data_IF_248608207920
#
_entry.id   IF_248608207920
#
_cell.length_a   1.000
_cell.length_b   1.000
_cell.length_c   1.000
_cell.angle_alpha   90.00
_cell.angle_beta   90.00
_cell.angle_gamma   90.00
#
_symmetry.space_group_name_H-M   'P 1'
#
loop_
_entity.id
_entity.type
_entity.pdbx_description
1 polymer ?
#
# COMPACT_ATOMS: atom_id res chain seq x y z
N UNK A 1 10.78 -16.35 -43.70
CA UNK A 1 11.23 -16.04 -42.10
C UNK A 1 9.59 -16.31 -41.47
N UNK A 2 8.87 -16.95 -41.11
CA UNK A 2 7.93 -17.76 -40.65
C UNK A 2 7.67 -18.10 -39.72
N UNK A 3 7.52 -16.81 -38.24
CA UNK A 3 7.64 -17.22 -36.89
C UNK A 3 7.29 -18.45 -36.51
N UNK A 4 8.45 -19.73 -36.32
CA UNK A 4 8.47 -20.19 -35.74
C UNK A 4 8.08 -19.85 -33.79
N UNK A 5 6.63 -19.70 -34.13
CA UNK A 5 6.22 -18.84 -32.94
C UNK A 5 6.37 -20.77 -31.72
N UNK A 6 7.38 -20.70 -31.35
CA UNK A 6 7.86 -21.14 -30.41
C UNK A 6 6.21 -21.36 -29.30
N UNK A 7 5.62 -22.32 -29.00
CA UNK A 7 4.84 -22.24 -28.26
C UNK A 7 5.61 -22.94 -27.03
N UNK A 8 6.28 -21.52 -26.21
CA UNK A 8 6.73 -21.83 -24.66
C UNK A 8 5.52 -22.22 -24.20
N UNK A 9 5.56 -24.08 -24.24
CA UNK A 9 4.95 -24.18 -23.82
C UNK A 9 4.53 -23.78 -22.32
N UNK A 10 2.88 -22.95 -21.85
CA UNK A 10 3.12 -22.37 -20.70
C UNK A 10 3.18 -23.35 -19.70
N UNK A 11 4.28 -23.44 -19.11
CA UNK A 11 4.98 -24.39 -18.09
C UNK A 11 3.64 -23.98 -16.45
N UNK A 12 3.25 -23.27 -16.78
CA UNK A 12 2.00 -23.05 -16.17
C UNK A 12 0.82 -23.73 -16.52
N UNK A 13 0.05 -24.60 -16.22
CA UNK A 13 -1.78 -24.94 -17.23
C UNK A 13 -2.33 -23.75 -16.82
N UNK A 14 -3.01 -23.33 -18.43
CA UNK A 14 -3.69 -21.81 -18.46
C UNK A 14 -4.98 -21.74 -17.46
N UNK A 15 -5.73 -22.42 -16.77
CA UNK A 15 -6.58 -22.16 -15.55
C UNK A 15 -6.07 -21.64 -14.39
N UNK A 16 -4.65 -22.85 -14.28
CA UNK A 16 -4.01 -21.92 -12.80
C UNK A 16 -3.47 -20.98 -12.62
N UNK A 17 -2.47 -20.59 -13.84
CA UNK A 17 -2.24 -18.65 -14.27
C UNK A 17 -3.68 -17.91 -14.06
N UNK A 18 -4.91 -18.12 -14.64
CA UNK A 18 -5.79 -17.61 -14.25
C UNK A 18 -6.20 -16.79 -13.11
N UNK A 19 -6.12 -18.33 -11.93
CA UNK A 19 -6.77 -18.35 -10.89
C UNK A 19 -5.73 -17.45 -10.43
N UNK A 20 -4.26 -17.24 -9.87
CA UNK A 20 -3.00 -16.74 -9.52
C UNK A 20 -3.32 -15.63 -10.05
N UNK A 21 -3.72 -14.73 -11.25
CA UNK A 21 -3.37 -13.58 -11.83
C UNK A 21 -4.65 -13.09 -11.14
N UNK A 22 -5.87 -13.28 -11.09
CA UNK A 22 -7.02 -13.24 -10.46
C UNK A 22 -6.62 -12.57 -9.30
N UNK A 23 -6.03 -13.66 -8.21
CA UNK A 23 -6.18 -13.41 -6.53
C UNK A 23 -4.47 -12.57 -6.48
N UNK A 24 -3.87 -12.30 -7.58
CA UNK A 24 -3.02 -11.15 -7.94
C UNK A 24 -3.56 -9.68 -7.85
N UNK A 25 -4.53 -9.44 -8.98
CA UNK A 25 -5.33 -8.33 -8.85
C UNK A 25 -6.09 -7.86 -7.66
N UNK A 26 -6.54 -8.77 -6.83
CA UNK A 26 -7.57 -8.88 -6.22
C UNK A 26 -6.10 -8.38 -4.65
N UNK A 27 -5.25 -9.19 -4.77
CA UNK A 27 -3.89 -8.51 -3.84
C UNK A 27 -3.84 -7.07 -4.43
N UNK A 28 -3.48 -6.48 -5.39
CA UNK A 28 -3.34 -5.16 -5.76
C UNK A 28 -4.47 -4.00 -5.55
N UNK A 29 -5.24 -4.64 -5.40
CA UNK A 29 -7.06 -3.54 -5.44
C UNK A 29 -6.75 -3.46 -3.81
N UNK A 30 -6.24 -4.85 -3.18
CA UNK A 30 -6.39 -5.06 -1.31
C UNK A 30 -5.34 -3.57 -1.04
N UNK A 31 -4.31 -3.38 -1.64
CA UNK A 31 -2.95 -2.83 -0.99
C UNK A 31 -3.46 -1.55 -1.57
N UNK A 32 -4.10 -0.93 -2.76
CA UNK A 32 -4.49 -0.03 -3.24
C UNK A 32 -5.62 1.09 -2.71
N UNK A 33 -6.66 0.06 -2.26
CA UNK A 33 -7.45 0.97 -1.22
C UNK A 33 -6.68 1.43 0.14
N UNK A 34 -5.88 0.37 0.74
CA UNK A 34 -5.11 1.02 1.94
C UNK A 34 -4.26 2.13 1.61
N UNK A 35 -3.34 2.23 0.44
CA UNK A 35 -2.89 3.39 -0.03
C UNK A 35 -3.73 5.08 -0.29
N UNK A 36 -4.95 4.36 -0.44
CA UNK A 36 -6.05 5.72 -0.55
C UNK A 36 -6.11 6.39 1.07
N UNK A 37 -6.45 5.44 1.94
CA UNK A 37 -6.23 6.17 3.32
C UNK A 37 -4.88 5.97 4.37
N UNK A 38 -3.67 5.65 3.90
CA UNK A 38 -2.86 6.08 4.56
C UNK A 38 -1.83 6.42 3.80
N UNK A 39 -1.23 7.61 4.59
CA UNK A 39 -0.27 8.79 4.74
C UNK A 39 1.30 8.19 4.29
N UNK A 40 2.54 9.14 4.26
CA UNK A 40 3.98 8.91 4.73
C UNK A 40 4.74 7.40 4.11
N UNK A 41 4.68 6.96 5.13
CA UNK A 41 5.95 5.75 4.81
C UNK A 41 5.15 4.42 4.70
N UNK A 42 4.07 4.24 5.24
CA UNK A 42 2.96 3.44 4.65
C UNK A 42 2.76 2.93 3.49
N UNK A 43 2.60 3.99 2.68
CA UNK A 43 1.91 4.19 1.40
C UNK A 43 3.00 3.91 0.51
N UNK A 44 4.50 4.13 1.04
CA UNK A 44 5.22 3.06 0.28
C UNK A 44 5.67 2.46 0.48
N UNK A 45 5.35 1.29 1.38
CA UNK A 45 5.49 -0.15 1.92
C UNK A 45 4.15 -0.54 0.69
N UNK A 46 2.95 -0.35 1.16
CA UNK A 46 2.20 -0.56 0.31
C UNK A 46 2.12 -0.54 -0.97
N UNK A 47 3.03 0.42 -1.18
CA UNK A 47 3.05 0.66 -3.03
C UNK A 47 3.78 -0.50 -3.38
N UNK A 48 5.29 -0.63 -2.90
CA UNK A 48 5.69 -1.61 -2.97
C UNK A 48 5.36 -3.24 -3.09
N UNK A 49 4.17 -3.43 -2.23
CA UNK A 49 3.55 -4.74 -2.43
C UNK A 49 3.08 -4.08 -4.15
N UNK A 50 1.50 -3.00 -4.12
CA UNK A 50 0.79 -3.07 -5.36
C UNK A 50 1.91 -3.52 -6.75
N UNK A 51 3.02 -3.23 -6.64
CA UNK A 51 4.37 -2.94 -7.98
C UNK A 51 4.95 -4.63 -8.21
N UNK A 52 4.80 -5.14 -6.73
CA UNK A 52 5.10 -6.99 -6.93
C UNK A 52 4.06 -7.41 -7.52
N UNK A 53 2.56 -7.22 -7.02
CA UNK A 53 1.57 -7.94 -7.17
C UNK A 53 1.36 -7.41 -8.54
N UNK A 54 1.46 -6.37 -9.33
CA UNK A 54 1.29 -5.49 -11.12
C UNK A 54 2.10 -6.95 -11.68
N UNK A 55 3.60 -7.24 -10.75
CA UNK A 55 4.72 -8.13 -11.76
C UNK A 55 4.54 -9.39 -11.85
N UNK A 56 3.37 -9.92 -10.33
CA UNK A 56 3.00 -11.33 -10.29
C UNK A 56 2.00 -11.74 -11.43
N UNK A 57 0.59 -10.78 -12.06
CA UNK A 57 -0.36 -10.79 -12.97
C UNK A 57 0.26 -10.81 -14.11
N UNK A 58 1.72 -9.71 -14.64
CA UNK A 58 2.55 -10.65 -15.92
C UNK A 58 2.83 -11.67 -16.06
N UNK A 59 3.75 -12.06 -14.62
CA UNK A 59 4.06 -13.51 -15.23
C UNK A 59 3.30 -14.47 -15.06
N UNK A 60 1.97 -14.44 -14.29
CA UNK A 60 0.71 -15.83 -14.72
C UNK A 60 -0.27 -15.51 -15.29
N UNK A 61 0.03 -14.39 -16.24
CA UNK A 61 -1.06 -14.44 -17.52
C UNK A 61 -0.92 -15.37 -18.37
N UNK A 62 -2.34 -15.94 -18.66
CA UNK A 62 -1.89 -16.86 -19.92
C UNK A 62 -2.20 -16.86 -20.99
N UNK A 63 -1.04 -17.52 -21.68
CA UNK A 63 -1.00 -17.64 -23.14
C UNK A 63 0.25 -16.53 -23.30
N UNK A 64 0.94 -16.51 -22.55
CA UNK A 64 2.61 -15.88 -22.53
C UNK A 64 2.83 -14.78 -23.19
N UNK A 65 1.72 -13.74 -23.28
CA UNK A 65 1.75 -12.64 -24.42
C UNK A 65 2.74 -11.58 -22.88
N UNK A 66 3.34 -11.90 -23.03
CA UNK A 66 4.18 -10.19 -22.23
C UNK A 66 4.31 -8.77 -22.83
N UNK A 67 3.42 -8.62 -21.68
CA UNK A 67 2.88 -7.32 -21.99
C UNK A 67 4.03 -6.35 -21.69
N UNK A 68 5.13 -6.94 -21.19
CA UNK A 68 6.26 -6.06 -20.65
C UNK A 68 7.37 -7.01 -21.04
N UNK A 69 8.52 -5.81 -22.17
CA UNK A 69 10.12 -7.00 -22.33
C UNK A 69 10.00 -7.24 -20.98
N UNK A 70 11.36 -8.41 -20.57
CA UNK A 70 11.69 -9.10 -19.40
C UNK A 70 12.67 -8.11 -18.74
N UNK A 71 13.39 -7.43 -19.77
CA UNK A 71 14.66 -6.48 -19.31
C UNK A 71 14.25 -5.17 -18.95
N UNK A 72 12.90 -4.70 -19.40
CA UNK A 72 12.14 -3.36 -19.13
C UNK A 72 12.13 -3.90 -17.43
N UNK A 73 11.15 -5.14 -17.29
CA UNK A 73 10.59 -5.05 -15.95
C UNK A 73 11.74 -5.51 -15.22
N UNK A 74 12.70 -6.26 -15.35
CA UNK A 74 13.82 -6.52 -14.30
C UNK A 74 14.43 -5.06 -14.11
N UNK A 75 14.47 -4.14 -14.57
CA UNK A 75 14.97 -2.66 -14.61
C UNK A 75 14.06 -2.07 -13.76
N UNK A 76 12.91 -2.23 -13.93
CA UNK A 76 12.05 -1.08 -13.42
C UNK A 76 12.34 -2.02 -11.85
N UNK A 77 12.10 -2.98 -11.33
CA UNK A 77 12.03 -3.78 -10.23
C UNK A 77 13.35 -3.58 -10.00
N UNK A 78 14.64 -3.58 -10.09
CA UNK A 78 15.80 -3.27 -9.58
C UNK A 78 16.23 -1.84 -9.48
N UNK A 79 15.86 -0.78 -9.77
CA UNK A 79 15.28 0.64 -9.75
C UNK A 79 14.53 0.78 -8.65
N UNK A 80 13.85 -0.07 -8.36
CA UNK A 80 12.55 0.03 -7.27
C UNK A 80 12.85 -0.62 -5.77
N UNK A 81 14.05 -1.46 -6.24
CA UNK A 81 14.79 -1.96 -4.89
C UNK A 81 16.02 -0.87 -4.62
N UNK A 82 16.93 -0.60 -5.42
CA UNK A 82 17.47 0.63 -5.38
C UNK A 82 16.85 1.75 -4.92
N UNK A 83 15.95 2.18 -5.31
CA UNK A 83 15.45 3.46 -4.40
C UNK A 83 15.17 3.00 -2.76
N UNK A 84 14.27 1.65 -2.78
CA UNK A 84 14.29 1.46 -1.58
C UNK A 84 15.30 1.62 -0.64
N UNK A 85 16.76 0.65 -0.98
CA UNK A 85 17.97 0.46 -0.41
C UNK A 85 18.15 2.48 0.03
N UNK A 86 18.36 3.02 -0.77
CA UNK A 86 18.75 4.47 -0.54
C UNK A 86 17.99 5.49 0.50
N UNK A 87 16.24 5.23 0.30
CA UNK A 87 15.38 5.38 1.18
C UNK A 87 15.64 4.60 2.75
N UNK A 88 16.22 3.37 2.86
CA UNK A 88 16.86 2.80 3.95
C UNK A 88 17.79 3.76 4.44
N UNK A 89 18.84 3.93 3.81
CA UNK A 89 20.29 4.21 4.01
C UNK A 89 19.78 6.28 4.62
N UNK A 90 19.12 6.32 4.00
CA UNK A 90 18.58 7.85 4.27
C UNK A 90 18.18 8.07 5.91
N UNK A 91 16.98 7.17 5.85
CA UNK A 91 16.28 6.90 7.18
C UNK A 91 17.18 6.30 8.47
N UNK A 92 18.38 5.62 8.08
CA UNK A 92 19.68 5.34 9.26
C UNK A 92 20.38 6.45 9.00
N UNK A 93 20.87 7.23 8.07
CA UNK A 93 21.70 8.21 8.57
C UNK A 93 20.91 9.71 8.81
N UNK A 94 19.73 9.60 9.25
CA UNK A 94 18.64 10.19 9.74
C UNK A 94 18.39 9.90 11.56
N UNK A 95 18.69 8.63 11.92
CA UNK A 95 18.41 8.01 13.13
C UNK A 95 17.05 7.24 12.84
N UNK A 96 16.36 7.47 12.13
CA UNK A 96 15.11 6.79 12.30
C UNK A 96 14.84 5.25 12.55
N UNK A 97 13.87 4.72 13.08
CA UNK A 97 13.44 3.71 13.56
C UNK A 97 12.93 3.00 12.53
N UNK A 98 13.71 2.29 11.46
CA UNK A 98 13.24 1.21 10.58
C UNK A 98 12.90 -0.18 11.13
N UNK A 99 11.50 -0.62 10.91
CA UNK A 99 11.68 -2.22 11.32
C UNK A 99 11.94 -3.16 10.49
N UNK A 100 12.90 -4.25 10.72
CA UNK A 100 13.02 -4.90 9.49
C UNK A 100 12.79 -5.78 8.50
N UNK A 101 10.59 -5.21 8.22
CA UNK A 101 10.57 -6.01 7.27
C UNK A 101 10.64 -4.48 6.17
N UNK A 102 11.11 -3.50 6.42
CA UNK A 102 11.30 -2.98 5.35
C UNK A 102 13.06 -3.47 4.18
N UNK A 103 13.79 -4.69 5.49
CA UNK A 103 14.43 -5.41 4.77
C UNK A 103 13.94 -6.05 3.68
N UNK A 104 13.15 -6.67 4.16
CA UNK A 104 12.70 -7.76 4.10
C UNK A 104 11.83 -7.62 2.06
N UNK A 105 11.15 -6.43 2.10
CA UNK A 105 10.80 -5.50 1.11
C UNK A 105 11.66 -5.42 -0.29
N UNK A 106 12.45 -5.20 0.37
CA UNK A 106 13.90 -4.88 -0.55
C UNK A 106 14.20 -6.28 -1.19
N UNK A 107 14.48 -7.40 -0.21
CA UNK A 107 14.83 -8.15 -1.07
C UNK A 107 13.53 -8.77 -1.52
N UNK A 108 12.81 -9.00 -1.41
CA UNK A 108 11.04 -8.67 -1.85
C UNK A 108 11.09 -8.32 -3.73
N UNK A 109 11.61 -7.49 -4.00
CA UNK A 109 11.98 -6.28 -5.07
C UNK A 109 12.95 -6.89 -5.91
N UNK A 110 13.73 -6.91 -5.12
CA UNK A 110 14.75 -7.79 -5.82
C UNK A 110 14.80 -9.22 -6.20
N UNK A 111 13.94 -10.19 -5.80
CA UNK A 111 13.92 -11.42 -6.14
C UNK A 111 12.77 -11.75 -7.18
N UNK A 112 12.15 -9.89 -7.30
CA UNK A 112 10.92 -10.10 -8.51
C UNK A 112 11.84 -9.58 -9.78
N UNK A 113 13.09 -8.92 -9.39
CA UNK A 113 13.86 -8.83 -10.69
C UNK A 113 14.71 -9.78 -10.64
N UNK A 114 14.94 -10.62 -9.96
CA UNK A 114 15.88 -12.20 -10.34
C UNK A 114 14.80 -12.92 -11.21
N UNK A 115 13.52 -12.87 -10.98
CA UNK A 115 12.41 -13.91 -11.60
C UNK A 115 12.58 -13.42 -12.84
N UNK A 116 12.55 -11.99 -13.39
CA UNK A 116 12.43 -11.90 -14.63
C UNK A 116 13.82 -11.55 -15.42
N UNK A 117 14.81 -12.09 -14.61
CA UNK A 117 16.34 -12.47 -15.45
C UNK A 117 16.43 -13.88 -15.51
N UNK A 118 15.64 -14.92 -14.45
CA UNK A 118 15.54 -16.16 -14.72
C UNK A 118 15.25 -17.03 -15.89
N UNK A 119 14.68 -15.82 -17.05
CA UNK A 119 14.47 -16.49 -17.88
C UNK A 119 15.22 -16.44 -18.94
N UNK A 120 16.63 -15.37 -18.33
CA UNK A 120 18.04 -15.32 -19.15
C UNK A 120 19.23 -16.50 -18.40
N UNK A 121 19.03 -16.60 -17.27
CA UNK A 121 20.15 -17.05 -16.35
C UNK A 121 19.41 -17.84 -15.22
N UNK A 122 19.54 -18.93 -15.14
CA UNK A 122 19.12 -20.26 -14.06
C UNK A 122 20.34 -20.17 -12.90
N UNK A 123 19.73 -19.67 -11.92
CA UNK A 123 20.94 -19.89 -10.69
C UNK A 123 20.23 -20.77 -9.60
N UNK A 124 20.48 -22.06 -10.23
CA UNK A 124 19.36 -23.07 -8.93
C UNK A 124 19.35 -22.89 -7.25
N UNK A 125 20.55 -22.37 -7.18
CA UNK A 125 21.23 -22.26 -5.84
C UNK A 125 20.24 -20.68 -4.99
N UNK A 126 20.31 -19.87 -6.08
CA UNK A 126 19.49 -18.09 -5.31
C UNK A 126 17.65 -18.58 -5.61
N UNK A 127 17.22 -19.55 -6.79
CA UNK A 127 16.13 -20.43 -6.78
C UNK A 127 15.55 -20.51 -5.59
N UNK A 128 16.59 -21.93 -5.24
CA UNK A 128 15.78 -22.38 -3.29
C UNK A 128 16.19 -21.49 -2.67
N UNK A 129 17.25 -20.32 -2.08
CA UNK A 129 17.05 -19.41 -1.41
C UNK A 129 15.88 -18.71 -1.37
N UNK A 130 15.15 -17.94 -2.42
CA UNK A 130 14.83 -17.77 -2.62
C UNK A 130 13.04 -18.53 -2.26
N UNK A 131 13.17 -19.70 -2.32
CA UNK A 131 12.19 -20.56 -1.93
C UNK A 131 11.77 -20.79 -0.10
N UNK A 132 13.29 -20.96 0.00
CA UNK A 132 12.87 -20.73 1.41
C UNK A 132 12.46 -19.44 2.33
N UNK A 133 13.08 -18.24 1.56
CA UNK A 133 13.10 -17.15 2.01
C UNK A 133 11.58 -16.68 2.22
N UNK A 134 10.88 -17.04 1.07
CA UNK A 134 8.85 -16.50 0.95
C UNK A 134 8.56 -17.86 1.79
N UNK A 135 8.85 -18.91 1.82
CA UNK A 135 8.47 -19.41 2.62
C UNK A 135 8.61 -19.14 4.24
N UNK A 136 9.02 -18.57 4.62
CA UNK A 136 9.63 -18.08 6.20
C UNK A 136 8.31 -16.99 5.97
N UNK A 137 8.19 -15.84 4.91
CA UNK A 137 7.62 -14.82 4.99
C UNK A 137 6.03 -15.60 5.04
N UNK A 138 5.60 -16.26 4.07
CA UNK A 138 4.44 -17.07 3.98
C UNK A 138 3.79 -17.03 5.49
N UNK A 139 4.53 -18.45 5.57
CA UNK A 139 4.44 -19.11 7.48
C UNK A 139 4.10 -17.86 8.22
N UNK A 140 4.97 -16.75 8.39
CA UNK A 140 5.34 -15.51 8.84
C UNK A 140 4.11 -14.61 9.18
N UNK A 141 3.40 -14.46 7.78
CA UNK A 141 2.13 -13.29 7.70
C UNK A 141 1.14 -14.34 7.87
N UNK A 142 0.68 -15.65 7.61
CA UNK A 142 0.03 -16.74 7.94
C UNK A 142 -0.70 -16.65 9.48
N UNK A 143 0.52 -17.27 10.06
CA UNK A 143 0.57 -17.00 11.40
C UNK A 143 0.62 -15.57 12.28
N UNK A 144 0.65 -14.60 11.52
CA UNK A 144 0.50 -13.16 12.10
C UNK A 144 1.57 -12.65 12.81
N UNK A 145 2.64 -13.56 13.11
CA UNK A 145 3.94 -13.17 13.67
C UNK A 145 4.94 -12.05 12.87
N UNK A 146 4.41 -11.76 11.56
CA UNK A 146 5.17 -10.53 10.92
C UNK A 146 4.12 -9.58 10.69
N UNK A 147 2.74 -9.89 11.09
CA UNK A 147 2.14 -8.24 11.66
C UNK A 147 2.36 -7.94 12.86
N UNK A 148 2.58 -8.70 13.94
CA UNK A 148 3.39 -8.38 15.33
C UNK A 148 4.77 -7.30 15.16
N UNK A 149 5.50 -7.98 13.88
CA UNK A 149 6.11 -7.20 14.06
C UNK A 149 6.40 -6.02 13.42
N UNK A 150 5.29 -5.44 12.38
CA UNK A 150 5.14 -4.93 11.55
C UNK A 150 4.89 -3.51 12.85
N UNK A 151 3.81 -4.01 13.27
CA UNK A 151 3.29 -3.03 14.88
C UNK A 151 4.39 -2.27 15.06
N UNK A 152 5.14 -3.26 15.92
CA UNK A 152 6.63 -3.13 16.88
C UNK A 152 7.53 -2.06 16.18
N UNK A 153 7.45 -2.23 14.81
CA UNK A 153 8.15 -1.11 14.37
C UNK A 153 8.62 -0.13 13.74
N UNK A 154 7.48 -0.01 14.62
CA UNK A 154 7.30 2.11 14.36
C UNK A 154 6.78 2.06 13.25
N UNK A 155 6.11 1.33 12.52
CA UNK A 155 5.29 1.38 11.48
C UNK A 155 3.63 1.90 12.26
N UNK A 156 3.23 1.43 13.66
CA UNK A 156 2.26 2.10 14.09
C UNK A 156 2.67 3.77 14.62
N UNK A 157 2.53 4.62 13.33
CA UNK A 157 2.23 6.16 14.12
C UNK A 157 1.50 6.57 14.78
N UNK A 158 2.28 6.28 16.53
CA UNK A 158 1.31 6.63 17.50
C UNK A 158 1.21 8.41 17.12
N UNK A 159 -0.59 8.50 16.76
CA UNK A 159 -1.42 9.21 16.84
C UNK A 159 -0.83 9.94 17.97
N UNK A 160 -0.44 11.31 18.36
CA UNK A 160 -0.12 11.96 19.58
C UNK A 160 -1.69 11.76 20.36
N UNK A 161 -1.77 11.40 21.29
CA UNK A 161 -2.97 11.06 22.15
C UNK A 161 -3.47 12.30 22.38
N UNK A 162 -4.97 12.08 21.49
CA UNK A 162 -5.63 13.38 20.83
C UNK A 162 -6.57 13.09 22.24
N UNK A 163 -6.71 12.27 23.02
CA UNK A 163 -7.30 12.49 24.33
C UNK A 163 -7.00 13.41 25.60
N UNK A 164 -5.90 14.19 25.16
CA UNK A 164 -5.10 14.88 26.67
C UNK A 164 -5.72 16.38 26.93
N UNK A 165 -7.10 16.46 25.93
CA UNK A 165 -7.89 17.48 25.97
C UNK A 165 -9.47 17.52 26.45
N UNK A 166 -9.63 16.91 26.57
CA UNK A 166 -11.24 16.33 27.12
C UNK A 166 -11.23 15.97 28.54
N UNK A 167 -10.61 15.53 29.21
CA UNK A 167 -10.85 15.27 30.96
C UNK A 167 -9.78 16.40 31.77
N UNK A 168 -10.20 17.44 31.56
CA UNK A 168 -10.02 18.81 32.94
C UNK A 168 -11.24 18.51 33.63
N UNK A 169 -11.03 18.17 35.06
CA UNK A 169 -12.03 17.76 35.82
C UNK A 169 -12.46 19.23 36.05
N UNK A 170 -13.61 19.42 35.57
CA UNK A 170 -13.85 20.78 36.12
C UNK A 170 -14.56 20.18 37.22
N UNK A 171 -13.40 20.80 38.77
CA UNK A 171 -14.76 20.76 39.89
C UNK A 171 -14.40 19.42 40.45
N UNK A 172 -13.78 19.34 41.81
CA UNK A 172 -13.58 17.69 42.35
C UNK A 172 -12.84 17.72 43.96
N UNK A 173 -12.17 19.10 44.25
CA UNK A 173 -12.62 18.56 45.68
C UNK A 173 -12.35 20.12 46.29
N UNK A 174 -12.97 20.15 47.01
CA UNK A 174 -13.11 21.04 48.57
C UNK A 174 -13.39 22.93 48.05
N UNK A 175 -14.85 23.34 47.85
CA UNK A 175 -15.25 24.18 48.61
C UNK A 175 -16.69 23.85 49.16
N UNK A 176 -16.09 23.24 49.95
CA UNK A 176 -18.07 23.36 51.31
C UNK A 176 -18.18 25.12 51.21
N UNK A 177 -19.34 24.84 51.49
CA UNK A 177 -19.48 26.57 51.50
C UNK A 177 -19.81 27.56 50.17
N UNK A 178 -21.13 27.66 50.25
CA UNK A 178 -21.90 29.10 49.49
C UNK A 178 -22.47 29.01 47.86
N UNK A 179 -23.43 28.23 48.05
CA UNK A 179 -24.79 28.72 47.07
C UNK A 179 -24.86 30.17 45.96
N UNK A 180 -24.02 29.73 45.23
CA UNK A 180 -24.10 30.51 43.97
C UNK A 180 -24.57 29.10 42.90
N UNK A 181 -25.53 29.26 42.03
CA UNK A 181 -25.87 28.39 41.17
C UNK A 181 -25.22 28.19 40.02
N UNK A 182 -25.39 26.93 39.41
CA UNK A 182 -25.16 26.55 38.23
C UNK A 182 -25.99 27.40 37.17
N UNK A 183 -26.05 28.02 36.53
CA UNK A 183 -27.23 29.24 35.86
C UNK A 183 -27.52 27.90 34.34
N UNK A 184 -28.63 27.54 34.52
CA UNK A 184 -29.29 26.68 33.77
C UNK A 184 -29.56 27.50 32.50
N UNK A 185 -29.83 27.27 31.18
CA UNK A 185 -30.67 27.49 29.81
C UNK A 185 -30.38 29.07 29.69
N UNK A 186 -30.09 29.17 28.70
CA UNK A 186 -30.51 30.58 28.06
C UNK A 186 -30.57 30.23 26.42
N UNK A 187 -32.30 29.42 26.12
CA UNK A 187 -32.50 29.29 24.97
C UNK A 187 -32.86 30.74 23.94
N UNK A 188 -31.96 31.28 23.66
CA UNK A 188 -32.23 32.62 23.15
C UNK A 188 -31.68 33.00 21.71
N UNK A 189 -31.83 33.07 20.91
CA UNK A 189 -31.72 34.01 19.76
C UNK A 189 -30.54 34.88 19.35
N UNK A 190 -29.96 34.71 18.62
CA UNK A 190 -28.98 35.36 18.09
C UNK A 190 -29.71 35.42 16.35
N UNK A 191 -30.50 36.23 16.32
CA UNK A 191 -30.75 36.81 14.72
C UNK A 191 -30.04 38.02 14.53
N UNK A 192 -29.80 37.94 13.36
CA UNK A 192 -29.35 39.67 12.11
C UNK A 192 -28.76 40.38 12.97
N UNK A 193 -27.43 40.63 12.23
CA UNK A 193 -26.73 41.65 12.25
C UNK A 193 -25.78 41.49 11.49
N UNK A 194 -25.62 41.55 9.87
CA UNK A 194 -24.91 42.35 8.87
C UNK A 194 -25.23 43.31 8.59
N UNK A 195 -25.20 44.21 9.39
CA UNK A 195 -25.24 45.45 8.44
C UNK A 195 -23.59 46.15 8.56
N UNK A 196 -23.17 45.88 7.68
CA UNK A 196 -21.58 46.42 7.22
C UNK A 196 -22.29 47.81 6.72
N UNK A 197 -21.49 48.94 7.68
CA UNK A 197 -21.40 50.13 7.46
C UNK A 197 -20.02 50.73 5.79
N UNK A 198 -21.01 51.13 5.36
CA UNK A 198 -20.04 52.07 4.00
C UNK A 198 -19.43 53.18 4.95
N UNK A 199 -18.21 53.17 4.79
CA UNK A 199 -17.47 54.07 4.83
C UNK A 199 -17.30 54.84 3.40
N UNK A 200 -17.33 56.38 3.12
CA UNK A 200 -17.09 56.45 2.08
C UNK A 200 -15.81 57.38 1.98
N UNK A 201 -14.98 56.65 1.12
CA UNK A 201 -13.41 56.99 1.18
C UNK A 201 -14.07 58.09 -0.35
N UNK A 202 -13.53 59.15 -0.48
CA UNK A 202 -13.30 60.85 -1.52
C UNK A 202 -12.12 60.40 -2.02
N UNK A 203 -12.11 60.73 -3.28
CA UNK A 203 -11.49 61.22 -3.86
C UNK A 203 -9.97 60.43 -4.26
N UNK A 204 -9.85 59.73 -5.42
CA UNK A 204 -9.13 59.72 -6.34
C UNK A 204 -9.25 59.30 -7.97
N UNK A 205 -8.61 60.28 -8.91
CA UNK A 205 -9.00 59.90 -10.27
C UNK A 205 -8.52 59.25 -10.76
N UNK A 206 -8.78 57.66 -11.26
CA UNK A 206 -7.61 56.81 -12.05
C UNK A 206 -8.38 55.59 -12.03
N UNK A 207 -8.57 54.97 -12.97
CA UNK A 207 -8.47 53.72 -13.79
C UNK A 207 -9.69 52.73 -13.36
N UNK A 208 -10.76 52.32 -14.63
CA UNK A 208 -11.36 51.53 -14.35
C UNK A 208 -10.82 50.22 -15.02
N UNK A 209 -10.96 48.95 -14.64
CA UNK A 209 -10.41 47.59 -14.80
C UNK A 209 -11.28 46.96 -13.23
N UNK A 210 -11.91 46.18 -13.03
CA UNK A 210 -12.89 45.28 -13.77
C UNK A 210 -12.94 44.22 -13.80
N UNK A 211 -12.75 43.67 -12.41
CA UNK A 211 -12.76 41.90 -12.31
C UNK A 211 -13.68 41.83 -10.89
N UNK A 212 -14.86 41.20 -10.89
CA UNK A 212 -15.73 41.03 -9.45
C UNK A 212 -15.38 39.30 -9.41
N UNK A 213 -14.39 39.61 -8.52
CA UNK A 213 -14.40 38.04 -7.38
C UNK A 213 -15.79 37.49 -6.48
N UNK A 214 -16.96 37.27 -6.83
CA UNK A 214 -17.54 37.07 -6.15
C UNK A 214 -17.32 35.89 -4.92
N UNK A 215 -17.55 36.90 -4.06
CA UNK A 215 -16.71 36.09 -2.42
C UNK A 215 -18.04 35.14 -1.57
N UNK A 216 -17.96 33.59 -2.21
CA UNK A 216 -19.03 32.33 -2.21
C UNK A 216 -19.01 32.38 -0.60
N UNK A 217 -20.31 32.77 -0.06
CA UNK A 217 -20.50 32.27 1.68
C UNK A 217 -20.60 31.00 2.42
N UNK A 218 -19.06 31.33 3.14
CA UNK A 218 -18.71 29.63 3.56
C UNK A 218 -20.08 29.90 4.69
N UNK A 219 -20.98 28.64 3.97
CA UNK A 219 -21.98 28.26 5.10
C UNK A 219 -21.75 27.57 5.78
N UNK A 220 -22.26 27.48 6.74
CA UNK A 220 -21.34 26.58 8.53
C UNK A 220 -21.46 25.55 7.96
N UNK A 221 -20.63 24.16 8.17
CA UNK A 221 -21.64 23.14 8.16
C UNK A 221 -22.21 22.55 9.81
N UNK A 222 -23.58 22.42 9.40
CA UNK A 222 -24.71 21.91 10.45
C UNK A 222 -23.79 20.52 11.43
N UNK A 223 -23.22 20.64 12.23
CA UNK A 223 -23.76 19.12 12.85
C UNK A 223 -23.90 17.83 12.41
N UNK A 224 -22.68 17.46 11.98
CA UNK A 224 -22.61 16.09 12.09
C UNK A 224 -22.33 15.62 13.06
N UNK A 225 -23.89 14.82 13.30
CA UNK A 225 -24.28 13.59 14.53
C UNK A 225 -23.07 12.85 14.40
N UNK A 226 -23.26 13.09 15.88
CA UNK A 226 -22.08 11.16 16.38
C UNK A 226 -23.14 10.33 16.14
N UNK A 227 -22.98 9.84 15.09
CA UNK A 227 -22.72 8.37 15.17
C UNK A 227 -21.98 7.77 15.33
N UNK A 228 -22.29 7.16 16.43
CA UNK A 228 -21.02 6.30 17.65
C UNK A 228 -20.38 5.26 16.15
N UNK A 229 -19.05 5.67 16.05
CA UNK A 229 -18.24 4.40 15.72
C UNK A 229 -18.27 3.94 16.27
N UNK A 230 -18.77 2.82 16.40
CA UNK A 230 -18.08 1.13 16.91
C UNK A 230 -16.73 1.70 16.15
N UNK A 231 -15.98 1.48 16.98
CA UNK A 231 -14.63 0.61 16.52
C UNK A 231 -15.39 -0.65 16.35
N UNK A 232 -14.94 -0.97 15.35
CA UNK A 232 -15.13 -2.46 15.01
C UNK A 232 -13.71 -3.02 15.20
N UNK A 233 -13.72 -3.79 16.15
CA UNK A 233 -12.39 -3.76 16.93
C UNK A 233 -11.25 -4.41 15.71
N UNK A 234 -10.14 -3.74 16.22
CA UNK A 234 -8.95 -3.53 15.11
C UNK A 234 -8.23 -5.10 14.84
N UNK A 235 -9.06 -6.01 15.21
CA UNK A 235 -8.17 -7.18 14.44
C UNK A 235 -9.09 -7.88 13.32
N UNK A 236 -10.18 -6.98 13.23
CA UNK A 236 -10.74 -7.85 11.86
C UNK A 236 -9.58 -7.73 10.35
N UNK A 237 -9.47 -6.08 10.43
CA UNK A 237 -9.21 -5.20 9.44
C UNK A 237 -7.58 -5.91 9.11
N UNK A 238 -7.21 -6.38 9.92
CA UNK A 238 -5.59 -6.80 9.40
C UNK A 238 -5.21 -8.42 8.92
N UNK A 239 -6.51 -8.81 8.97
CA UNK A 239 -6.45 -10.04 7.91
C UNK A 239 -6.52 -9.83 7.07
N UNK A 240 -6.62 -9.69 6.13
CA UNK A 240 -6.92 -8.87 4.57
C UNK A 240 -5.51 -8.59 4.32
N UNK A 241 -4.73 -7.73 4.77
CA UNK A 241 -3.12 -7.42 4.75
C UNK A 241 -2.60 -8.90 4.81
N UNK A 242 -2.35 -9.60 5.74
CA UNK A 242 -1.91 -10.91 6.29
C UNK A 242 -2.25 -12.04 5.45
N UNK A 243 -3.46 -12.35 4.31
CA UNK A 243 -3.73 -12.70 3.76
C UNK A 243 -3.39 -12.88 2.38
N UNK A 244 -3.38 -11.25 2.09
CA UNK A 244 -2.93 -11.19 1.24
C UNK A 244 -1.13 -11.12 1.18
N UNK A 245 0.02 -10.82 2.25
CA UNK A 245 0.72 -11.22 1.98
C UNK A 245 1.40 -12.42 1.62
N UNK A 246 0.56 -13.62 2.39
CA UNK A 246 0.87 -14.76 2.72
C UNK A 246 0.10 -15.36 1.55
N UNK A 247 -0.33 -14.77 0.84
CA UNK A 247 -1.21 -15.44 -1.28
C UNK A 247 0.36 -14.83 -1.90
N UNK A 248 0.44 -13.59 -1.67
CA UNK A 248 1.73 -13.28 -2.28
C UNK A 248 2.91 -13.64 -2.12
N UNK A 249 3.56 -14.28 -1.43
CA UNK A 249 4.67 -15.49 -0.87
C UNK A 249 4.47 -16.47 -1.49
N UNK A 250 3.40 -17.55 -1.27
CA UNK A 250 2.72 -18.38 -2.14
C UNK A 250 3.32 -18.47 -3.62
N UNK A 251 2.65 -17.33 -4.33
CA UNK A 251 3.12 -17.16 -6.10
C UNK A 251 4.40 -17.31 -6.10
N UNK A 252 5.21 -16.16 -5.01
CA UNK A 252 6.67 -16.24 -5.20
C UNK A 252 7.30 -17.78 -5.03
N UNK A 253 7.10 -18.16 -4.63
CA UNK A 253 7.60 -19.85 -4.29
C UNK A 253 7.15 -20.21 -5.74
N UNK A 254 5.70 -20.49 -5.80
CA UNK A 254 5.25 -21.38 -6.90
C UNK A 254 6.21 -20.82 -8.20
N UNK A 255 6.07 -20.08 -8.66
CA UNK A 255 6.55 -19.28 -9.91
C UNK A 255 8.17 -19.44 -9.75
N UNK A 256 8.97 -19.57 -8.52
CA UNK A 256 10.59 -20.11 -8.61
C UNK A 256 10.55 -21.27 -8.77
N UNK A 257 9.65 -22.33 -8.21
CA UNK A 257 9.72 -23.72 -8.70
C UNK A 257 9.18 -24.24 -9.53
N UNK A 258 8.63 -23.32 -10.35
CA UNK A 258 7.85 -23.69 -11.73
C UNK A 258 8.89 -23.20 -12.69
N UNK A 259 9.76 -22.24 -12.34
CA UNK A 259 10.30 -21.96 -13.22
C UNK A 259 11.73 -22.85 -13.46
N UNK A 260 11.87 -23.22 -12.27
CA UNK A 260 13.13 -24.33 -12.23
C UNK A 260 12.66 -25.78 -12.75
N UNK A 261 11.75 -26.34 -12.58
CA UNK A 261 11.11 -27.26 -12.37
C UNK A 261 9.97 -27.78 -14.10
N UNK A 262 9.57 -26.47 -14.75
CA UNK A 262 8.49 -26.23 -15.81
C UNK A 262 8.77 -26.50 -16.76
N UNK A 263 10.24 -27.08 -17.26
CA UNK A 263 10.88 -27.05 -18.25
C UNK A 263 10.54 -28.80 -19.08
N UNK A 264 9.37 -29.42 -19.64
CA UNK A 264 9.68 -30.60 -20.52
C UNK A 264 10.40 -30.41 -21.15
N UNK A 265 11.67 -31.22 -20.99
CA UNK A 265 13.02 -31.16 -21.81
C UNK A 265 12.46 -32.35 -23.24
N UNK A 266 11.21 -32.40 -23.30
CA UNK A 266 10.73 -33.80 -24.32
C UNK A 266 10.12 -32.66 -25.39
N UNK A 267 11.15 -31.93 -26.19
CA UNK A 267 11.20 -32.37 -27.54
C UNK A 267 12.57 -32.62 -28.05
N UNK A 268 12.49 -33.89 -27.56
CA UNK A 268 13.45 -34.91 -28.36
C UNK A 268 12.93 -34.61 -29.85
N UNK A 269 13.63 -34.16 -30.67
CA UNK A 269 13.42 -34.00 -32.01
C UNK A 269 13.53 -36.00 -32.35
N UNK A 270 12.15 -36.01 -32.60
CA UNK A 270 12.41 -37.34 -33.36
C UNK A 270 13.37 -37.79 -34.02
N UNK A 271 14.04 -38.61 -33.69
CA UNK A 271 15.38 -39.41 -34.36
C UNK A 271 14.87 -39.42 -36.19
N UNK A 272 15.43 -38.27 -36.59
CA UNK A 272 15.15 -38.30 -38.48
C UNK A 272 15.55 -39.80 -38.61
N UNK A 273 15.50 -40.73 -39.13
CA UNK A 273 16.17 -42.27 -39.34
C UNK A 273 16.43 -42.35 -41.11
N UNK A 274 17.31 -41.75 -41.34
CA UNK A 274 18.16 -41.90 -42.46
C UNK A 274 18.31 -40.57 -43.69
N UNK A 275 19.17 -40.10 -43.32
CA UNK A 275 20.20 -39.04 -44.03
C UNK A 275 21.76 -39.84 -44.19
#
# INVERSE_FOLDING_TARGET
MMEAALVVGSWITGPVGMVWATLFVLVAIVHVAHMAVMSGRHRLWHGAHVLMAAGMVIMFWPGGMRLVPARVAMAVYSLAAGTLVVVLVAAKLRRARLGPLWLANVVDLAAMAYMFAMMTTRLAWLSALGVVWFSVQMLGWASGRLGRVLERGGLGERLPPTHAFADTPCGGTAHRDLANGCPGDRPTGYLAGAVGDLRPTEDGPGRLEGTATARMGQVAPAVRGHVAHRVVDGGSRDWSVRIALAVMSAGMIYMLLAMQFGVPTTHAMPDMPGM
#
